data_IF_777486404589
#
_entry.id   IF_777486404589
#
_cell.length_a   1.000
_cell.length_b   1.000
_cell.length_c   1.000
_cell.angle_alpha   90.00
_cell.angle_beta   90.00
_cell.angle_gamma   90.00
#
_symmetry.space_group_name_H-M   'P 1'
#
loop_
_entity.id
_entity.type
_entity.pdbx_description
1 polymer ?
#
# COMPACT_ATOMS: atom_id res chain seq x y z
N UNK A 1 -11.21 33.30 -16.22
CA UNK A 1 -11.98 32.18 -16.21
C UNK A 1 -11.27 31.06 -16.89
N UNK A 2 -10.04 30.10 -15.83
CA UNK A 2 -9.46 28.84 -16.29
C UNK A 2 -10.32 28.10 -15.00
N UNK A 3 -11.32 26.62 -15.86
CA UNK A 3 -12.04 25.75 -15.11
C UNK A 3 -10.73 24.90 -14.92
N UNK A 4 -9.50 25.03 -14.44
CA UNK A 4 -8.61 23.66 -13.97
C UNK A 4 -9.09 22.95 -13.34
N UNK A 5 -10.04 21.81 -13.38
CA UNK A 5 -10.13 20.67 -12.55
C UNK A 5 -8.78 20.15 -11.85
N UNK A 6 -8.65 20.99 -11.09
CA UNK A 6 -6.98 20.38 -10.18
C UNK A 6 -7.83 19.01 -9.93
N UNK A 7 -6.62 18.27 -10.20
CA UNK A 7 -7.67 16.53 -9.97
C UNK A 7 -7.31 15.67 -8.28
N UNK A 8 -6.64 16.42 -7.77
CA UNK A 8 -6.25 16.25 -6.34
C UNK A 8 -5.92 17.63 -5.48
N UNK A 9 -6.85 18.00 -5.12
CA UNK A 9 -6.61 18.83 -3.59
C UNK A 9 -5.58 17.58 -2.58
N UNK A 10 -4.48 17.77 -2.75
CA UNK A 10 -3.17 16.85 -2.09
C UNK A 10 -3.22 17.77 -0.51
N UNK A 11 -4.13 18.56 -0.19
CA UNK A 11 -3.67 19.17 1.14
C UNK A 11 -5.39 19.79 1.03
N UNK A 12 -6.36 20.04 0.20
CA UNK A 12 -7.90 19.99 0.50
C UNK A 12 -8.95 19.29 -0.29
N UNK A 13 -10.07 19.40 0.53
CA UNK A 13 -11.13 18.63 0.35
C UNK A 13 -11.11 17.28 1.75
N UNK A 14 -11.89 17.36 2.77
CA UNK A 14 -11.91 16.38 3.70
C UNK A 14 -12.71 15.65 3.69
N UNK A 15 -13.65 15.40 2.89
CA UNK A 15 -15.10 14.77 2.20
C UNK A 15 -14.96 13.46 2.00
N UNK A 16 -13.57 12.94 0.91
CA UNK A 16 -14.53 11.67 0.20
C UNK A 16 -13.04 11.19 -0.02
N UNK A 17 -11.83 11.01 1.13
CA UNK A 17 -10.58 10.35 1.16
C UNK A 17 -10.34 9.04 0.79
N UNK A 18 -11.19 8.27 1.62
CA UNK A 18 -11.32 7.14 1.60
C UNK A 18 -11.19 6.68 -0.25
N UNK A 19 -12.59 7.30 -0.87
CA UNK A 19 -12.97 6.86 -2.27
C UNK A 19 -11.55 7.17 -3.14
N UNK A 20 -10.05 8.38 -2.81
CA UNK A 20 -9.59 8.51 -3.27
C UNK A 20 -8.16 7.68 -2.94
N UNK A 21 -8.11 6.94 -1.52
CA UNK A 21 -7.38 6.06 -1.35
C UNK A 21 -7.96 4.57 -2.00
N UNK A 22 -9.22 4.45 -2.31
CA UNK A 22 -9.55 3.39 -2.79
C UNK A 22 -9.22 3.49 -4.77
N UNK A 23 -9.55 4.43 -5.45
CA UNK A 23 -8.98 4.49 -6.48
C UNK A 23 -7.49 4.71 -7.11
N UNK A 24 -6.59 5.02 -5.68
CA UNK A 24 -4.70 4.50 -6.12
C UNK A 24 -5.09 2.96 -5.86
N UNK A 25 -6.07 2.27 -4.76
CA UNK A 25 -6.28 0.64 -4.77
C UNK A 25 -6.38 0.24 -6.44
N UNK A 26 -7.60 0.79 -7.43
CA UNK A 26 -7.86 0.01 -8.26
C UNK A 26 -6.89 0.86 -9.64
N UNK A 27 -5.84 1.48 -9.25
CA UNK A 27 -4.96 1.47 -10.35
C UNK A 27 -3.50 0.47 -9.87
N UNK A 28 -3.64 0.00 -8.93
CA UNK A 28 -2.73 -0.26 -8.06
C UNK A 28 -1.39 -1.34 -8.93
N UNK A 29 -2.57 -2.70 -9.63
CA UNK A 29 -2.23 -3.69 -10.03
C UNK A 29 -1.49 -3.73 -11.54
N UNK A 30 -2.38 -2.39 -12.16
CA UNK A 30 -1.53 -2.03 -13.65
C UNK A 30 -0.59 -1.49 -13.29
N UNK A 31 0.08 -1.08 -12.29
CA UNK A 31 1.27 -0.62 -12.12
C UNK A 31 2.42 -1.14 -11.52
N UNK A 32 1.78 -1.97 -10.79
CA UNK A 32 2.45 -3.24 -10.08
C UNK A 32 3.08 -4.09 -11.15
N UNK A 33 1.99 -4.58 -12.18
CA UNK A 33 2.46 -4.94 -13.32
C UNK A 33 3.18 -4.51 -14.52
N UNK A 34 3.35 -3.24 -14.66
CA UNK A 34 4.19 -2.39 -15.75
C UNK A 34 5.33 -2.61 -15.03
N UNK A 35 5.70 -2.42 -13.40
CA UNK A 35 6.97 -3.01 -12.65
C UNK A 35 7.72 -4.61 -12.98
N UNK A 36 6.81 -5.39 -12.97
CA UNK A 36 7.41 -6.89 -13.13
C UNK A 36 7.38 -7.24 -14.49
N UNK A 37 6.42 -6.49 -14.90
CA UNK A 37 6.08 -7.41 -17.21
C UNK A 37 6.45 -6.22 -17.66
N UNK A 38 7.66 -6.33 -18.29
CA UNK A 38 7.89 -5.42 -19.56
C UNK A 38 7.04 -5.04 -20.46
N UNK A 39 6.15 -4.04 -20.15
CA UNK A 39 4.93 -3.50 -21.20
C UNK A 39 5.97 -2.70 -21.70
N UNK A 40 6.40 -2.99 -23.00
CA UNK A 40 7.00 -2.39 -24.03
C UNK A 40 6.24 -1.58 -25.44
N UNK A 41 5.53 -0.53 -24.72
CA UNK A 41 5.01 -0.06 -25.75
C UNK A 41 5.06 -0.25 -27.44
N UNK A 42 6.74 0.43 -27.23
CA UNK A 42 7.24 0.03 -28.50
C UNK A 42 8.43 -0.28 -28.37
N UNK A 43 9.50 -1.25 -29.36
CA UNK A 43 10.79 -1.79 -29.23
C UNK A 43 12.27 -0.73 -29.53
N UNK A 44 12.31 -0.34 -28.15
CA UNK A 44 13.42 0.75 -28.04
C UNK A 44 14.88 -0.44 -27.99
N UNK A 45 15.67 0.44 -28.43
CA UNK A 45 17.30 0.27 -28.13
C UNK A 45 17.32 0.31 -26.50
N UNK A 46 18.54 -0.60 -26.25
CA UNK A 46 18.43 -0.73 -24.27
C UNK A 46 19.06 0.51 -23.63
N UNK A 47 19.59 1.92 -24.19
CA UNK A 47 19.73 2.76 -23.79
C UNK A 47 18.52 3.81 -23.38
N UNK A 48 17.06 3.67 -24.63
CA UNK A 48 16.30 4.19 -24.24
C UNK A 48 15.00 3.72 -23.39
N UNK A 49 15.14 2.28 -23.08
CA UNK A 49 13.91 1.48 -22.77
C UNK A 49 14.04 2.36 -21.07
N UNK A 50 14.64 3.51 -19.93
CA UNK A 50 14.28 4.11 -18.96
C UNK A 50 12.94 5.28 -19.62
N UNK A 51 13.23 5.53 -20.70
CA UNK A 51 12.27 6.62 -21.45
C UNK A 51 10.89 6.34 -21.44
N UNK A 52 11.33 4.86 -22.16
CA UNK A 52 9.79 3.97 -22.45
C UNK A 52 8.93 4.03 -21.03
N UNK A 53 9.64 3.21 -20.24
CA UNK A 53 9.46 2.86 -18.91
C UNK A 53 8.28 4.47 -17.67
N UNK A 54 9.08 5.87 -18.23
CA UNK A 54 8.83 6.95 -17.77
C UNK A 54 7.66 7.23 -18.72
N UNK A 55 7.42 7.15 -19.80
CA UNK A 55 6.37 7.15 -20.88
C UNK A 55 5.46 6.50 -20.48
N UNK A 56 5.36 5.41 -20.27
CA UNK A 56 4.28 4.61 -19.64
C UNK A 56 3.91 4.78 -18.63
N UNK A 57 4.59 4.79 -17.75
CA UNK A 57 4.05 5.47 -16.36
C UNK A 57 3.57 6.47 -16.42
N UNK A 58 3.81 7.85 -17.02
CA UNK A 58 2.91 8.97 -17.44
C UNK A 58 2.04 8.80 -18.19
N UNK A 59 1.73 7.53 -19.41
CA UNK A 59 0.43 7.10 -19.80
C UNK A 59 -0.50 6.45 -18.81
N UNK A 60 0.03 5.43 -17.80
CA UNK A 60 -0.92 4.87 -17.20
C UNK A 60 -1.34 6.15 -16.24
N UNK A 61 -0.67 7.10 -15.73
CA UNK A 61 -1.43 8.36 -14.77
C UNK A 61 -2.61 8.92 -15.57
N UNK A 62 -2.18 9.27 -17.17
CA UNK A 62 -3.32 10.12 -17.71
C UNK A 62 -4.41 8.90 -18.22
N UNK A 63 -4.38 7.89 -18.09
CA UNK A 63 -5.12 6.83 -17.98
C UNK A 63 -6.32 6.64 -16.91
N UNK A 64 -5.76 6.48 -15.82
CA UNK A 64 -6.30 6.37 -14.36
C UNK A 64 -6.64 8.03 -13.62
N UNK A 65 -6.58 9.12 -14.61
CA UNK A 65 -7.14 10.41 -13.99
C UNK A 65 -8.46 10.67 -14.00
N UNK A 66 -9.22 9.99 -14.93
CA UNK A 66 -10.79 10.16 -15.01
C UNK A 66 -11.43 9.86 -13.50
N UNK A 67 -10.96 8.67 -12.76
CA UNK A 67 -10.92 8.13 -11.65
C UNK A 67 -10.98 9.40 -10.45
N UNK A 68 -10.08 10.27 -10.65
CA UNK A 68 -9.81 11.00 -9.87
C UNK A 68 -10.73 12.33 -10.03
N UNK A 69 -10.74 12.87 -11.29
CA UNK A 69 -11.78 14.10 -11.49
C UNK A 69 -12.87 13.84 -11.82
N UNK A 70 -14.04 12.73 -12.04
CA UNK A 70 -14.73 12.41 -11.68
C UNK A 70 -15.40 12.08 -9.75
N UNK A 71 -14.48 12.66 -8.95
CA UNK A 71 -14.40 12.62 -7.76
C UNK A 71 -14.65 13.82 -7.40
N UNK A 72 -13.50 14.72 -7.66
CA UNK A 72 -13.19 16.28 -7.45
C UNK A 72 -14.50 17.42 -8.40
N UNK A 73 -14.91 16.69 -9.17
CA UNK A 73 -15.94 17.71 -9.91
C UNK A 73 -17.15 18.40 -9.17
N UNK A 74 -17.00 19.77 -9.45
CA UNK A 74 -18.25 19.81 -8.78
C UNK A 74 -19.64 19.63 -9.26
N UNK A 75 -19.87 19.37 -10.70
CA UNK A 75 -21.28 18.45 -11.37
C UNK A 75 -21.16 17.39 -11.22
N UNK A 76 -21.29 16.97 -9.99
CA UNK A 76 -21.36 15.65 -9.10
C UNK A 76 -22.09 14.73 -9.49
N UNK A 77 -23.23 15.08 -10.54
CA UNK A 77 -24.29 14.05 -11.27
C UNK A 77 -23.68 13.55 -12.34
N UNK A 78 -22.67 14.48 -13.50
CA UNK A 78 -22.29 14.23 -14.19
C UNK A 78 -20.91 13.46 -13.99
N UNK A 79 -20.34 13.68 -12.92
CA UNK A 79 -18.87 12.98 -12.62
C UNK A 79 -19.58 11.78 -11.99
N UNK A 80 -20.42 11.39 -11.42
CA UNK A 80 -21.28 9.79 -10.91
C UNK A 80 -21.45 8.98 -12.27
N UNK A 81 -22.08 9.91 -13.18
CA UNK A 81 -22.36 9.10 -14.16
C UNK A 81 -21.31 8.44 -15.28
N UNK A 82 -20.56 9.33 -15.52
CA UNK A 82 -19.49 9.57 -16.68
C UNK A 82 -17.97 8.50 -14.81
N UNK A 83 -18.42 8.28 -13.69
CA UNK A 83 -17.27 7.31 -13.15
C UNK A 83 -18.07 5.89 -13.34
N UNK A 84 -18.93 5.82 -12.89
CA UNK A 84 -19.70 4.93 -13.12
C UNK A 84 -19.35 3.79 -14.34
N UNK A 85 -19.62 4.95 -15.65
CA UNK A 85 -19.16 4.21 -16.92
C UNK A 85 -18.05 3.43 -17.00
N UNK A 86 -16.93 4.53 -16.79
CA UNK A 86 -15.76 4.24 -16.40
C UNK A 86 -15.00 2.91 -15.72
N UNK A 87 -15.70 2.97 -14.74
CA UNK A 87 -15.49 2.09 -13.87
C UNK A 87 -15.95 0.91 -13.88
N UNK A 88 -16.92 1.14 -14.76
CA UNK A 88 -17.72 -0.58 -15.36
C UNK A 88 -16.99 -0.68 -16.71
N UNK A 89 -16.72 -0.32 -17.58
CA UNK A 89 -15.73 -0.46 -18.87
C UNK A 89 -14.06 -1.12 -17.99
N UNK A 90 -13.79 -0.32 -16.94
CA UNK A 90 -12.45 -1.14 -16.46
C UNK A 90 -12.67 -2.55 -15.89
N UNK A 91 -13.64 -2.69 -15.09
CA UNK A 91 -13.99 -4.03 -14.22
C UNK A 91 -14.51 -4.96 -15.33
N UNK A 92 -15.03 -4.74 -15.99
CA UNK A 92 -15.17 -5.39 -17.27
C UNK A 92 -14.25 -6.12 -18.17
N UNK A 93 -13.32 -4.75 -18.52
CA UNK A 93 -11.66 -5.45 -19.47
C UNK A 93 -11.02 -6.36 -17.96
N UNK A 94 -11.00 -6.03 -17.03
CA UNK A 94 -10.39 -7.03 -15.68
C UNK A 94 -10.92 -7.99 -15.82
N UNK A 95 -12.10 -8.27 -15.86
CA UNK A 95 -12.73 -9.53 -15.35
C UNK A 95 -12.78 -10.85 -16.92
N UNK A 96 -12.94 -9.99 -17.86
CA UNK A 96 -12.68 -10.46 -18.95
C UNK A 96 -11.22 -11.10 -19.64
N UNK A 97 -10.36 -10.24 -18.78
CA UNK A 97 -8.96 -10.65 -19.12
C UNK A 97 -8.63 -11.94 -17.87
N UNK A 98 -9.12 -11.90 -17.02
CA UNK A 98 -9.23 -12.61 -16.31
C UNK A 98 -9.87 -13.89 -16.88
N UNK A 99 -11.09 -14.42 -17.17
CA UNK A 99 -12.01 -15.32 -17.59
C UNK A 99 -11.69 -15.89 -19.26
N UNK A 100 -11.09 -14.71 -19.68
CA UNK A 100 -10.46 -15.27 -21.13
C UNK A 100 -8.64 -15.82 -21.50
N UNK A 101 -7.96 -15.72 -19.60
CA UNK A 101 -7.15 -16.43 -19.81
C UNK A 101 -6.74 -18.02 -19.15
N UNK A 102 -7.30 -18.62 -19.42
CA UNK A 102 -7.79 -19.95 -19.27
C UNK A 102 -7.24 -21.66 -20.12
N UNK A 103 -6.38 -21.05 -20.98
CA UNK A 103 -6.01 -21.94 -22.37
C UNK A 103 -4.74 -21.71 -22.69
N UNK A 104 -3.44 -21.03 -22.31
CA UNK A 104 -2.22 -21.32 -23.00
C UNK A 104 -1.14 -21.38 -21.95
N UNK A 105 -1.40 -21.56 -20.59
CA UNK A 105 -0.38 -21.13 -19.84
C UNK A 105 -0.81 -22.26 -18.20
N UNK A 106 -1.35 -23.49 -18.56
CA UNK A 106 -1.94 -24.35 -17.15
C UNK A 106 -2.63 -23.37 -16.21
N UNK A 107 -3.25 -24.91 -15.18
CA UNK A 107 -3.81 -24.01 -14.34
C UNK A 107 -3.79 -22.82 -13.30
N UNK A 108 -2.17 -23.52 -13.09
CA UNK A 108 -1.77 -22.84 -11.80
C UNK A 108 -1.11 -21.28 -11.72
N UNK A 109 -1.63 -20.82 -13.39
CA UNK A 109 -1.10 -18.83 -13.62
C UNK A 109 -2.18 -18.53 -12.96
N UNK A 110 -3.26 -19.21 -13.65
CA UNK A 110 -4.91 -18.74 -14.25
C UNK A 110 -5.28 -18.22 -12.30
N UNK A 111 -5.15 -19.45 -11.33
CA UNK A 111 -5.85 -19.21 -9.89
C UNK A 111 -4.80 -18.10 -9.40
N UNK A 112 -3.80 -17.81 -9.83
CA UNK A 112 -2.49 -16.97 -9.08
C UNK A 112 -3.03 -15.32 -9.43
N UNK A 113 -3.49 -15.27 -10.88
CA UNK A 113 -3.79 -14.02 -11.45
C UNK A 113 -4.78 -13.59 -10.59
N UNK A 114 -5.69 -14.47 -10.84
CA UNK A 114 -6.83 -14.62 -9.87
C UNK A 114 -6.81 -13.71 -7.91
N UNK A 115 -5.74 -14.43 -7.77
CA UNK A 115 -5.29 -14.13 -6.54
C UNK A 115 -4.53 -12.63 -6.19
N UNK A 116 -4.00 -12.31 -7.00
CA UNK A 116 -3.34 -11.16 -7.41
C UNK A 116 -3.82 -9.60 -7.43
N UNK A 117 -5.06 -9.97 -8.43
CA UNK A 117 -6.22 -9.26 -8.47
C UNK A 117 -6.94 -9.04 -7.48
N UNK A 118 -7.30 -9.79 -6.89
CA UNK A 118 -8.56 -9.51 -5.87
C UNK A 118 -8.43 -7.89 -5.28
N UNK A 119 -7.39 -7.86 -4.34
CA UNK A 119 -7.30 -6.92 -3.77
C UNK A 119 -7.87 -4.91 -4.35
N UNK A 120 -7.14 -5.43 -5.87
CA UNK A 120 -7.73 -4.06 -7.37
C UNK A 120 -9.10 -4.25 -7.44
N UNK A 121 -9.95 -5.45 -7.68
CA UNK A 121 -11.42 -5.86 -8.16
C UNK A 121 -12.14 -5.32 -7.13
N UNK A 122 -11.66 -5.58 -5.47
CA UNK A 122 -12.28 -5.13 -4.27
C UNK A 122 -12.17 -3.65 -4.29
N UNK A 123 -11.15 -2.67 -4.07
CA UNK A 123 -11.10 -1.60 -4.77
C UNK A 123 -11.98 -0.58 -6.11
N UNK A 124 -12.19 -1.82 -6.83
CA UNK A 124 -12.82 -1.28 -8.27
C UNK A 124 -14.71 -1.29 -7.64
N UNK A 125 -15.22 -2.47 -6.90
CA UNK A 125 -16.27 -2.63 -6.75
C UNK A 125 -16.74 -1.30 -5.11
N UNK A 126 -15.73 -1.07 -4.66
CA UNK A 126 -15.56 0.10 -3.56
C UNK A 126 -16.10 1.37 -4.57
N UNK A 127 -15.60 2.11 -5.58
CA UNK A 127 -15.64 2.98 -5.99
C UNK A 127 -17.00 3.02 -6.82
N UNK A 128 -17.08 1.81 -7.55
CA UNK A 128 -18.37 1.68 -8.17
C UNK A 128 -19.68 2.14 -7.26
N UNK A 129 -19.61 1.67 -6.36
CA UNK A 129 -20.68 1.87 -5.27
C UNK A 129 -20.62 2.92 -4.33
N UNK A 130 -19.17 3.71 -4.28
CA UNK A 130 -19.51 5.37 -3.75
C UNK A 130 -20.14 5.85 -5.54
N UNK A 131 -19.56 5.95 -6.61
CA UNK A 131 -20.27 7.02 -7.40
C UNK A 131 -22.29 6.65 -7.83
N UNK A 132 -22.31 5.07 -7.42
CA UNK A 132 -23.61 4.88 -7.43
C UNK A 132 -24.59 5.88 -6.27
N UNK A 133 -23.51 5.94 -5.05
CA UNK A 133 -24.38 6.40 -3.94
C UNK A 133 -24.23 7.93 -3.81
N UNK A 134 -23.29 8.37 -4.82
CA UNK A 134 -23.42 10.01 -5.20
C UNK A 134 -24.54 10.50 -6.17
N UNK A 135 -24.82 9.54 -7.52
CA UNK A 135 -25.74 9.72 -8.11
C UNK A 135 -27.02 9.67 -7.02
N UNK A 136 -27.29 8.14 -6.70
CA UNK A 136 -28.71 8.45 -5.81
C UNK A 136 -28.86 9.57 -4.79
N UNK A 137 -27.63 10.13 -4.16
CA UNK A 137 -28.14 11.52 -3.42
C UNK A 137 -28.61 12.49 -4.15
N UNK A 138 -27.58 12.87 -5.39
CA UNK A 138 -27.81 13.95 -6.02
C UNK A 138 -29.49 13.58 -7.56
N UNK A 139 -29.96 12.61 -6.69
CA UNK A 139 -31.63 12.33 -7.81
C UNK A 139 -32.17 12.35 -6.49
N UNK A 140 -32.04 11.90 -5.62
CA UNK A 140 -32.36 12.14 -3.84
C UNK A 140 -32.73 13.59 -3.50
N UNK A 141 -31.76 14.16 -3.51
CA UNK A 141 -32.15 15.47 -2.75
C UNK A 141 -32.15 16.43 -3.99
N UNK A 142 -33.05 17.25 -4.13
CA UNK A 142 -32.51 18.41 -4.94
C UNK A 142 -31.83 19.37 -4.78
N UNK A 143 -30.73 19.83 -5.78
CA UNK A 143 -29.09 20.70 -5.62
C UNK A 143 -29.25 21.57 -4.58
N UNK A 144 -29.10 21.17 -3.11
CA UNK A 144 -28.61 21.71 -1.98
C UNK A 144 -26.78 21.17 -2.36
N UNK A 145 -26.59 22.47 -3.13
CA UNK A 145 -25.02 23.00 -2.71
C UNK A 145 -24.72 22.28 -1.50
N UNK A 146 -23.67 21.00 -1.30
CA UNK A 146 -23.19 20.74 -0.29
C UNK A 146 -22.52 21.86 -0.08
N UNK A 147 -22.56 22.79 0.57
CA UNK A 147 -22.11 23.86 1.35
C UNK A 147 -20.73 23.74 1.50
N UNK A 148 -19.65 24.56 1.55
CA UNK A 148 -18.18 24.17 2.41
C UNK A 148 -18.26 24.30 4.03
N UNK A 149 -19.46 24.07 4.19
CA UNK A 149 -19.70 24.39 5.82
C UNK A 149 -19.75 23.05 6.57
N UNK A 150 -19.60 21.77 5.98
CA UNK A 150 -18.94 20.72 7.29
C UNK A 150 -17.30 20.65 7.49
N UNK A 151 -16.49 21.80 6.44
CA UNK A 151 -14.99 21.58 6.82
C UNK A 151 -15.02 23.04 7.47
N UNK A 152 -15.95 24.27 7.63
CA UNK A 152 -16.06 25.11 8.39
C UNK A 152 -16.22 24.59 9.65
N UNK A 153 -17.26 23.84 9.43
CA UNK A 153 -17.68 23.26 11.33
C UNK A 153 -16.85 22.17 11.45
N UNK A 154 -16.02 21.60 10.71
CA UNK A 154 -15.03 20.90 11.32
C UNK A 154 -13.66 21.61 12.37
N UNK A 155 -13.48 23.22 11.66
CA UNK A 155 -12.28 23.85 11.68
C UNK A 155 -12.57 24.80 13.09
N UNK A 156 -14.04 25.22 13.02
CA UNK A 156 -14.89 25.59 14.35
C UNK A 156 -14.88 24.85 15.28
N UNK A 157 -14.96 23.64 14.82
CA UNK A 157 -14.99 22.63 16.19
C UNK A 157 -13.59 22.54 16.81
N UNK A 158 -12.59 22.40 15.88
CA UNK A 158 -11.25 22.19 16.59
C UNK A 158 -10.60 23.30 17.25
N UNK A 159 -10.92 24.64 16.55
CA UNK A 159 -10.64 25.69 17.17
C UNK A 159 -11.24 26.14 18.60
N UNK A 160 -12.94 25.38 18.66
CA UNK A 160 -13.34 25.90 19.69
C UNK A 160 -13.20 24.96 21.05
N UNK A 161 -12.44 23.74 20.49
CA UNK A 161 -11.79 22.44 21.70
C UNK A 161 -10.26 23.07 22.19
N UNK A 162 -9.49 24.20 21.29
CA UNK A 162 -8.41 24.29 21.63
C UNK A 162 -8.55 25.29 22.77
N UNK A 163 -9.32 26.13 22.82
CA UNK A 163 -9.93 27.40 23.88
C UNK A 163 -10.89 26.67 24.75
N UNK A 164 -11.01 25.23 24.71
CA UNK A 164 -11.83 24.91 26.05
C UNK A 164 -10.71 24.01 27.02
N UNK A 165 -10.89 24.08 28.67
CA UNK A 165 -10.21 23.49 29.10
C UNK A 165 -9.79 22.06 29.05
N UNK A 166 -8.41 21.76 28.95
CA UNK A 166 -8.25 19.94 28.90
C UNK A 166 -9.22 19.23 29.35
N UNK A 167 -9.88 18.06 29.09
CA UNK A 167 -10.90 16.81 29.81
C UNK A 167 -9.56 16.62 30.84
N UNK A 168 -9.87 16.29 32.05
CA UNK A 168 -9.10 15.65 33.06
C UNK A 168 -8.27 14.17 32.40
N UNK A 169 -6.75 14.11 32.85
CA UNK A 169 -6.91 12.57 32.38
C UNK A 169 -7.46 11.22 32.42
N UNK A 170 -8.00 10.44 31.56
CA UNK A 170 -8.84 9.01 31.18
C UNK A 170 -8.05 8.66 32.35
N UNK A 171 -8.57 7.69 33.09
CA UNK A 171 -8.38 6.04 33.10
C UNK A 171 -7.66 4.91 31.97
N UNK A 172 -7.66 5.79 30.83
CA UNK A 172 -7.47 4.53 29.70
C UNK A 172 -5.43 4.20 30.29
N UNK A 173 -5.81 3.25 29.69
CA UNK A 173 -4.76 1.79 29.38
C UNK A 173 -3.35 2.38 28.56
N UNK A 174 -2.23 2.28 29.25
CA UNK A 174 -0.73 2.39 28.85
C UNK A 174 -1.14 2.71 26.84
N UNK A 175 -1.58 1.43 26.68
CA UNK A 175 -1.34 1.12 25.29
C UNK A 175 -2.43 1.81 24.62
N UNK A 176 -3.87 2.76 24.93
CA UNK A 176 -4.26 3.23 24.37
C UNK A 176 -3.72 4.75 24.96
N UNK A 177 -3.24 5.41 25.46
CA UNK A 177 -2.74 6.37 25.77
C UNK A 177 -1.06 6.62 24.81
N UNK A 178 -0.54 5.67 24.53
CA UNK A 178 1.01 5.54 23.54
C UNK A 178 0.42 5.27 21.83
N UNK A 179 -0.30 4.47 21.81
CA UNK A 179 -0.40 3.83 20.61
C UNK A 179 -1.86 4.28 19.57
N UNK A 180 -3.04 4.41 20.63
CA UNK A 180 -3.97 4.94 19.59
C UNK A 180 -5.05 6.01 20.80
N UNK A 181 -4.96 7.01 20.97
CA UNK A 181 -5.66 8.20 21.78
C UNK A 181 -6.88 8.58 20.40
N UNK A 182 -7.95 7.69 19.85
CA UNK A 182 -8.88 8.33 19.12
C UNK A 182 -9.15 9.97 19.27
N UNK A 183 -8.81 10.25 17.82
CA UNK A 183 -9.36 11.65 17.94
C UNK A 183 -10.38 11.83 16.74
N UNK A 184 -11.31 12.61 17.04
CA UNK A 184 -12.30 12.68 15.80
C UNK A 184 -12.06 14.01 14.84
N UNK A 185 -11.23 14.82 15.38
CA UNK A 185 -10.97 15.90 14.84
C UNK A 185 -9.13 15.52 14.17
N UNK A 186 -8.67 15.17 13.90
CA UNK A 186 -7.59 14.32 13.40
C UNK A 186 -7.53 13.83 12.29
N UNK A 187 -7.06 14.45 11.09
CA UNK A 187 -7.66 14.07 9.48
C UNK A 187 -6.49 13.82 8.97
N UNK A 188 -6.04 13.04 8.48
CA UNK A 188 -5.03 12.19 7.74
C UNK A 188 -5.37 12.47 6.06
N UNK A 189 -4.17 13.48 5.11
CA UNK A 189 -4.51 14.24 4.44
C UNK A 189 -4.25 12.82 3.32
N UNK A 190 -5.37 12.75 1.86
CA UNK A 190 -5.67 11.95 1.13
C UNK A 190 -3.88 11.65 0.38
N UNK A 191 -3.05 12.14 0.66
CA UNK A 191 -2.02 11.36 -0.08
C UNK A 191 -0.78 10.49 0.51
N UNK A 192 -1.31 10.78 2.18
CA UNK A 192 -1.05 9.89 2.99
C UNK A 192 -2.10 8.59 2.84
N UNK A 193 -3.07 8.61 2.69
CA UNK A 193 -3.77 7.19 2.91
C UNK A 193 -3.88 6.71 1.80
N UNK A 194 -3.72 7.68 0.35
CA UNK A 194 -3.49 6.54 -0.73
C UNK A 194 -2.01 5.98 -0.97
N UNK A 195 -1.03 6.66 -0.50
CA UNK A 195 0.35 5.75 -0.45
C UNK A 195 0.53 4.43 1.10
N UNK A 196 -0.73 4.32 2.07
CA UNK A 196 -0.86 3.58 2.43
C UNK A 196 -1.24 2.20 1.91
N UNK A 197 -2.62 2.61 1.25
CA UNK A 197 -3.15 1.59 0.90
C UNK A 197 -2.71 0.82 -0.57
N UNK A 198 -1.37 1.76 -1.10
CA UNK A 198 -0.70 0.95 -2.08
C UNK A 198 0.18 0.67 -1.51
N UNK A 199 0.67 0.87 -0.21
CA UNK A 199 1.90 0.07 0.10
C UNK A 199 1.25 -1.17 0.73
N UNK A 200 -0.22 -1.17 1.47
CA UNK A 200 -0.59 -2.60 1.84
C UNK A 200 -1.21 -3.64 -0.03
N UNK A 201 -1.89 -3.27 -0.52
CA UNK A 201 -1.71 -4.22 -1.70
C UNK A 201 -0.09 -4.40 -2.23
N UNK A 202 0.19 -3.79 -2.33
CA UNK A 202 2.40 -3.75 -2.88
C UNK A 202 2.74 -4.94 -2.11
N UNK A 203 2.41 -4.84 -0.43
CA UNK A 203 2.64 -5.61 0.46
C UNK A 203 2.31 -6.81 0.13
N UNK A 204 0.94 -7.06 0.17
CA UNK A 204 0.03 -8.22 -0.33
C UNK A 204 0.85 -8.72 -1.75
N UNK A 205 0.29 -8.56 -2.69
CA UNK A 205 1.14 -8.90 -4.42
C UNK A 205 2.58 -9.12 -3.60
N UNK A 206 3.48 -8.73 -3.27
CA UNK A 206 4.84 -9.14 -3.19
C UNK A 206 5.17 -10.40 -2.05
N UNK A 207 4.12 -10.37 -1.26
CA UNK A 207 4.08 -11.76 -0.45
C UNK A 207 3.39 -13.15 -1.67
N UNK A 208 2.55 -12.29 -2.24
CA UNK A 208 1.78 -13.99 -2.92
C UNK A 208 2.51 -14.03 -3.91
N UNK A 209 3.33 -13.12 -4.54
CA UNK A 209 4.34 -13.60 -5.75
C UNK A 209 5.82 -14.06 -5.25
N UNK A 210 6.04 -13.66 -4.45
CA UNK A 210 7.36 -14.26 -3.84
C UNK A 210 7.46 -15.87 -3.37
N UNK A 211 6.01 -16.15 -2.50
CA UNK A 211 5.71 -17.59 -2.33
C UNK A 211 5.33 -18.10 -3.21
N UNK A 212 4.94 -17.91 -4.05
CA UNK A 212 4.34 -18.93 -5.74
C UNK A 212 5.79 -19.21 -6.45
N UNK A 213 6.68 -18.24 -6.82
CA UNK A 213 7.73 -18.55 -7.58
C UNK A 213 8.63 -19.66 -6.99
N UNK A 214 8.36 -19.59 -5.50
CA UNK A 214 9.89 -20.14 -4.15
C UNK A 214 8.53 -21.64 -4.18
N UNK A 215 7.52 -21.54 -3.90
CA UNK A 215 7.09 -23.02 -4.31
C UNK A 215 7.25 -23.45 -5.31
N UNK A 216 7.46 -23.23 -6.53
CA UNK A 216 7.59 -23.70 -7.80
C UNK A 216 9.31 -24.45 -7.37
N UNK A 217 9.61 -23.70 -7.70
CA UNK A 217 11.34 -24.16 -7.11
C UNK A 217 11.54 -25.15 -6.33
N UNK A 218 11.28 -24.86 -4.78
CA UNK A 218 10.70 -26.30 -4.13
C UNK A 218 10.17 -27.34 -4.69
N UNK A 219 8.98 -27.22 -5.27
CA UNK A 219 8.36 -28.46 -6.00
C UNK A 219 9.32 -29.19 -7.00
N UNK A 220 9.59 -27.99 -7.97
CA UNK A 220 10.57 -29.01 -9.14
C UNK A 220 12.22 -29.27 -8.24
N UNK A 221 12.60 -28.93 -6.98
CA UNK A 221 14.07 -29.73 -6.17
C UNK A 221 13.47 -30.40 -5.43
N UNK A 222 12.07 -30.86 -4.93
CA UNK A 222 11.73 -31.77 -3.99
C UNK A 222 11.87 -32.85 -5.08
N UNK A 223 11.62 -33.11 -6.44
CA UNK A 223 12.24 -33.95 -7.65
C UNK A 223 13.75 -35.07 -7.23
N UNK A 224 14.41 -34.41 -6.34
CA UNK A 224 16.08 -34.64 -6.23
C UNK A 224 15.77 -36.00 -5.15
N UNK A 225 15.94 -36.74 -4.49
CA UNK A 225 15.34 -37.61 -3.35
C UNK A 225 16.06 -37.07 -2.57
N UNK A 226 17.91 -37.04 -2.60
CA UNK A 226 18.80 -36.15 -1.43
C UNK A 226 18.51 -35.02 -1.05
N UNK A 227 17.58 -34.12 -2.09
CA UNK A 227 17.14 -32.94 -1.02
C UNK A 227 15.85 -32.94 -0.30
N UNK A 228 15.09 -34.14 -0.83
CA UNK A 228 13.99 -33.74 -0.28
C UNK A 228 13.80 -34.09 1.31
N UNK A 229 14.89 -34.04 2.19
CA UNK A 229 14.72 -33.80 3.34
C UNK A 229 14.72 -32.30 3.60
N UNK A 230 15.99 -31.78 3.04
CA UNK A 230 15.90 -29.79 3.21
C UNK A 230 14.67 -29.36 2.34
N UNK A 231 13.97 -29.68 0.96
CA UNK A 231 13.60 -28.96 0.57
C UNK A 231 12.00 -28.77 1.75
N UNK A 232 11.45 -29.81 2.14
CA UNK A 232 10.47 -29.74 2.76
C UNK A 232 10.28 -28.70 4.19
N UNK A 233 11.65 -29.04 4.73
CA UNK A 233 11.85 -27.92 5.81
C UNK A 233 12.25 -26.45 5.45
N UNK A 234 12.93 -26.34 4.41
CA UNK A 234 12.72 -25.10 3.35
C UNK A 234 12.02 -24.62 3.07
N UNK A 235 11.19 -25.21 2.72
CA UNK A 235 9.32 -24.52 2.38
C UNK A 235 8.82 -23.94 3.58
N UNK A 236 8.61 -24.79 4.41
CA UNK A 236 8.03 -24.37 5.85
C UNK A 236 8.99 -23.03 6.27
N UNK A 237 9.96 -23.71 6.42
CA UNK A 237 11.06 -22.25 6.91
C UNK A 237 10.44 -20.92 6.39
N UNK A 238 10.53 -20.87 4.73
CA UNK A 238 9.82 -20.05 3.98
C UNK A 238 8.70 -19.07 4.21
N UNK A 239 7.45 -20.30 4.08
CA UNK A 239 6.33 -19.84 4.72
C UNK A 239 6.16 -18.99 6.01
N UNK A 240 7.16 -19.57 7.19
CA UNK A 240 7.31 -19.07 8.62
C UNK A 240 7.89 -17.50 8.44
N UNK A 241 8.72 -17.58 7.45
CA UNK A 241 9.77 -16.04 7.19
C UNK A 241 8.58 -15.54 6.52
N UNK A 242 7.76 -15.61 5.55
CA UNK A 242 7.22 -15.01 4.80
C UNK A 242 6.08 -14.43 6.05
N UNK A 243 5.49 -15.27 6.63
CA UNK A 243 4.44 -14.50 7.93
C UNK A 243 5.01 -13.61 8.45
N UNK A 244 6.19 -13.84 9.35
CA UNK A 244 6.90 -13.16 10.21
C UNK A 244 6.91 -11.56 9.99
N UNK A 245 7.73 -11.59 8.98
CA UNK A 245 8.33 -10.47 8.07
C UNK A 245 7.11 -9.71 7.29
N UNK A 246 6.18 -10.54 6.85
CA UNK A 246 4.93 -9.77 6.36
C UNK A 246 4.18 -8.80 7.84
N UNK A 247 4.08 -9.80 9.29
CA UNK A 247 3.30 -9.24 10.09
C UNK A 247 3.88 -7.83 10.40
N UNK A 248 5.72 -8.20 10.57
CA UNK A 248 6.23 -6.87 10.81
C UNK A 248 6.31 -5.31 10.14
N UNK A 249 5.82 -6.02 8.77
CA UNK A 249 5.77 -4.63 7.42
C UNK A 249 4.61 -3.91 7.79
N UNK A 250 3.51 -5.12 8.12
CA UNK A 250 1.64 -4.19 8.41
C UNK A 250 2.21 -3.03 9.76
N UNK A 251 2.63 -4.00 10.84
CA UNK A 251 2.67 -3.41 11.98
C UNK A 251 3.77 -2.00 11.91
N UNK A 252 4.79 -1.76 10.96
CA UNK A 252 5.74 -0.53 10.73
C UNK A 252 4.38 0.01 9.91
N UNK A 253 3.61 -0.43 8.99
CA UNK A 253 2.74 0.58 7.57
C UNK A 253 1.92 1.36 8.65
N UNK A 254 1.22 0.61 9.67
CA UNK A 254 0.43 1.57 10.58
C UNK A 254 1.32 2.11 11.61
N UNK A 255 2.38 2.10 12.43
CA UNK A 255 3.25 2.68 12.68
C UNK A 255 3.53 3.93 12.59
N UNK A 256 3.57 4.11 11.35
CA UNK A 256 4.31 5.42 10.11
C UNK A 256 3.15 6.26 10.51
N UNK A 257 1.97 5.78 10.48
CA UNK A 257 0.22 6.18 9.77
C UNK A 257 0.66 6.91 12.17
N UNK A 258 0.61 6.09 12.74
CA UNK A 258 0.50 6.76 13.82
C UNK A 258 1.86 7.79 14.69
N UNK A 259 3.31 7.65 14.27
CA UNK A 259 4.07 8.62 14.17
C UNK A 259 3.82 9.96 13.05
N UNK A 260 3.37 9.70 12.17
CA UNK A 260 3.05 11.33 11.57
C UNK A 260 1.94 11.70 12.20
N UNK A 261 1.02 11.46 12.83
CA UNK A 261 -0.22 11.88 13.48
C UNK A 261 0.57 12.43 14.77
N UNK A 262 1.42 11.86 15.03
CA UNK A 262 2.15 12.46 16.53
C UNK A 262 2.45 13.38 15.96
N UNK A 263 3.54 13.52 15.25
CA UNK A 263 4.37 14.77 14.85
C UNK A 263 3.69 15.83 13.96
N UNK A 264 2.25 15.52 13.54
CA UNK A 264 2.08 16.48 13.18
C UNK A 264 0.87 17.37 14.03
N UNK A 265 0.47 16.98 15.00
CA UNK A 265 0.19 17.40 16.23
C UNK A 265 1.32 18.50 17.31
N UNK A 266 2.31 17.57 17.17
CA UNK A 266 3.33 18.72 17.69
C UNK A 266 3.46 20.00 17.39
N UNK A 267 3.78 19.43 15.76
CA UNK A 267 4.28 21.04 14.76
C UNK A 267 2.76 21.71 14.92
N UNK A 268 1.56 21.26 15.36
CA UNK A 268 0.48 22.69 15.29
C UNK A 268 0.74 23.13 16.53
N UNK A 269 0.98 22.26 17.76
CA UNK A 269 1.39 23.07 18.71
C UNK A 269 2.93 24.00 18.55
N UNK A 270 3.59 23.92 17.89
CA UNK A 270 4.52 25.08 17.77
C UNK A 270 5.85 24.43 17.81
N UNK A 271 6.05 23.22 18.82
CA UNK A 271 6.99 21.81 18.72
C UNK A 271 7.73 21.70 17.96
N UNK A 272 9.15 22.64 17.33
CA UNK A 272 9.91 22.31 16.51
C UNK A 272 11.08 21.16 16.65
N UNK A 273 11.05 21.11 18.00
CA UNK A 273 12.59 20.50 18.02
C UNK A 273 12.77 19.07 17.85
N UNK A 274 11.72 18.46 17.29
CA UNK A 274 11.65 16.91 16.30
C UNK A 274 12.36 17.12 15.04
N UNK A 275 12.87 18.06 14.18
CA UNK A 275 12.75 18.35 13.39
C UNK A 275 14.57 18.89 12.99
N UNK A 276 14.92 18.48 11.57
CA UNK A 276 15.95 18.04 11.82
C UNK A 276 16.45 20.00 11.51
N UNK A 277 18.21 19.94 12.07
CA UNK A 277 18.01 21.62 12.23
C UNK A 277 18.44 22.51 10.88
N UNK A 278 18.17 21.74 9.51
CA UNK A 278 18.77 22.22 8.62
C UNK A 278 17.60 23.05 8.03
N UNK A 279 16.34 22.26 8.97
CA UNK A 279 14.73 22.92 8.67
C UNK A 279 14.39 24.16 9.57
N UNK A 280 15.49 24.27 10.56
CA UNK A 280 15.05 25.28 11.64
C UNK A 280 15.66 26.67 11.27
N UNK A 281 16.76 26.74 10.77
CA UNK A 281 17.66 27.47 10.05
C UNK A 281 17.05 28.45 8.19
N UNK A 282 16.37 27.70 7.55
CA UNK A 282 16.11 28.13 6.18
C UNK A 282 14.94 26.94 5.69
N UNK A 283 13.70 27.02 5.52
CA UNK A 283 12.49 26.26 5.09
C UNK A 283 12.68 27.02 3.60
N UNK A 284 13.16 26.16 2.69
CA UNK A 284 12.85 26.19 1.12
C UNK A 284 11.94 25.85 0.47
N UNK A 285 10.57 26.45 0.37
CA UNK A 285 9.30 25.93 -0.05
C UNK A 285 9.87 25.03 -1.63
N UNK A 286 10.87 25.15 -2.42
CA UNK A 286 11.30 24.56 -3.29
C UNK A 286 11.21 23.25 -2.90
N UNK A 287 12.39 22.76 -2.30
CA UNK A 287 13.00 21.99 -1.90
C UNK A 287 11.87 20.94 -1.08
N UNK A 288 10.94 21.98 -0.12
CA UNK A 288 9.99 21.06 0.56
C UNK A 288 8.84 20.52 -0.27
N UNK A 289 8.56 21.08 -1.41
CA UNK A 289 7.78 20.58 -2.45
C UNK A 289 8.43 19.23 -3.45
N UNK A 290 9.70 19.36 -3.98
CA UNK A 290 10.20 18.25 -4.41
C UNK A 290 9.74 16.85 -3.09
N UNK A 291 10.62 16.95 -2.00
CA UNK A 291 10.25 16.32 -1.34
C UNK A 291 8.92 15.27 -0.84
N UNK A 292 7.84 16.39 -0.93
CA UNK A 292 6.21 16.21 -0.59
C UNK A 292 6.08 15.19 -1.71
N UNK A 293 6.39 15.65 -3.33
CA UNK A 293 6.75 14.81 -3.88
C UNK A 293 6.93 13.14 -4.28
N UNK A 294 7.91 13.09 -3.86
CA UNK A 294 9.15 12.39 -3.89
C UNK A 294 8.31 11.15 -2.98
N UNK A 295 7.68 11.89 -1.26
CA UNK A 295 7.43 10.58 -0.50
C UNK A 295 6.69 9.40 -0.63
N UNK A 296 5.21 9.67 -2.00
CA UNK A 296 4.36 8.62 -1.74
C UNK A 296 5.76 7.03 -2.50
N UNK A 297 6.26 7.64 -3.61
CA UNK A 297 6.98 6.69 -4.28
C UNK A 297 8.57 5.86 -3.29
N UNK A 298 8.91 7.14 -2.65
CA UNK A 298 9.87 6.53 -1.75
C UNK A 298 9.46 5.69 -0.84
N UNK A 299 8.38 6.20 -0.05
CA UNK A 299 7.77 5.31 1.33
C UNK A 299 7.28 3.94 0.70
N UNK A 300 6.33 3.65 -0.53
CA UNK A 300 6.55 2.76 -1.31
C UNK A 300 7.31 1.47 -1.34
N UNK A 301 8.65 2.03 -2.16
CA UNK A 301 9.56 1.42 -2.05
C UNK A 301 10.49 0.77 -1.35
N UNK A 302 10.58 1.98 -0.50
CA UNK A 302 10.82 1.54 1.35
C UNK A 302 10.49 0.16 2.31
N UNK A 303 8.89 -0.11 1.47
CA UNK A 303 8.25 -0.69 2.15
C UNK A 303 8.16 -1.94 1.64
N UNK A 304 8.52 -2.19 0.74
CA UNK A 304 8.76 -3.20 -0.27
C UNK A 304 9.62 -3.47 -0.08
N UNK A 305 11.09 -2.90 -0.54
CA UNK A 305 12.50 -3.39 -0.06
C UNK A 305 12.47 -4.02 1.85
N UNK A 306 11.93 -3.45 2.30
CA UNK A 306 11.95 -3.40 3.56
C UNK A 306 11.42 -5.08 3.88
N UNK A 307 10.59 -5.16 3.37
CA UNK A 307 9.66 -6.71 3.65
C UNK A 307 10.50 -7.91 2.67
N UNK A 308 11.34 -7.52 1.68
CA UNK A 308 12.20 -8.88 1.03
C UNK A 308 13.22 -8.59 1.78
N UNK A 309 14.27 -7.79 2.47
CA UNK A 309 15.68 -7.61 3.59
C UNK A 309 15.31 -8.53 4.82
N UNK A 310 13.83 -8.07 4.86
CA UNK A 310 14.06 -8.67 6.61
C UNK A 310 13.42 -9.63 6.33
N UNK A 311 12.71 -10.43 4.94
CA UNK A 311 12.28 -11.63 4.88
C UNK A 311 13.38 -12.76 4.44
N UNK A 312 14.64 -12.09 3.88
CA UNK A 312 15.33 -12.72 3.54
C UNK A 312 16.51 -13.25 4.93
N UNK A 313 16.60 -12.33 5.76
CA UNK A 313 17.22 -12.12 6.95
C UNK A 313 16.42 -13.34 7.72
N UNK A 314 14.94 -13.62 7.81
CA UNK A 314 14.34 -14.07 8.84
C UNK A 314 14.60 -15.50 8.03
N UNK A 315 14.66 -15.83 6.57
CA UNK A 315 14.35 -17.02 6.22
C UNK A 315 15.99 -17.36 6.32
N UNK A 316 16.80 -16.70 6.49
CA UNK A 316 18.66 -17.27 6.52
C UNK A 316 18.69 -17.80 8.08
N UNK A 317 18.08 -17.21 8.64
CA UNK A 317 18.00 -17.25 10.45
C UNK A 317 17.27 -19.01 10.53
N UNK A 318 15.87 -18.93 9.99
CA UNK A 318 15.27 -20.10 10.50
C UNK A 318 15.82 -21.25 9.60
N UNK A 319 16.59 -21.17 8.71
CA UNK A 319 17.39 -22.26 7.81
C UNK A 319 18.68 -22.67 8.54
N UNK A 320 19.43 -21.65 9.10
CA UNK A 320 20.62 -21.68 9.74
C UNK A 320 20.29 -22.88 11.28
N UNK A 321 18.84 -22.45 11.63
CA UNK A 321 18.04 -23.04 12.63
C UNK A 321 18.32 -24.73 12.64
N UNK A 322 17.04 -24.70 11.26
CA UNK A 322 16.66 -25.85 10.37
C UNK A 322 18.59 -26.90 10.73
N UNK A 323 19.19 -26.47 10.07
CA UNK A 323 20.32 -27.45 9.93
C UNK A 323 21.42 -27.68 10.86
N UNK A 324 21.09 -26.81 11.75
CA UNK A 324 22.21 -26.90 12.91
C UNK A 324 21.47 -27.60 13.95
N UNK A 325 19.85 -28.01 14.24
CA UNK A 325 19.29 -28.26 15.55
C UNK A 325 18.31 -29.19 14.62
N UNK A 326 17.74 -29.13 13.76
CA UNK A 326 16.29 -29.92 13.66
C UNK A 326 16.52 -31.38 12.69
N UNK A 327 17.79 -30.99 11.79
CA UNK A 327 18.42 -32.26 11.29
C UNK A 327 18.62 -33.40 12.14
N UNK A 328 19.78 -32.84 12.82
CA UNK A 328 20.81 -33.16 13.78
C UNK A 328 19.60 -33.92 14.79
N UNK A 329 18.50 -33.55 15.01
CA UNK A 329 17.73 -34.51 16.26
C UNK A 329 16.77 -35.16 15.65
N UNK A 330 16.13 -35.37 13.77
CA UNK A 330 15.97 -36.16 13.44
C UNK A 330 16.49 -37.68 13.13
N UNK A 331 17.62 -36.99 12.99
CA UNK A 331 18.98 -38.05 12.45
C UNK A 331 19.43 -38.84 13.98
N UNK A 332 19.13 -38.68 14.93
CA UNK A 332 19.36 -38.72 16.17
C UNK A 332 21.37 -38.24 16.35
N UNK A 333 21.48 -37.36 15.80
CA UNK A 333 23.30 -37.28 15.51
C UNK A 333 23.87 -35.73 16.50
N UNK A 334 22.40 -35.56 17.29
CA UNK A 334 22.53 -34.31 18.59
C UNK A 334 24.00 -33.77 19.42
N UNK A 335 24.25 -35.36 20.03
CA UNK A 335 25.23 -35.48 21.01
C UNK A 335 26.62 -34.81 19.82
N UNK A 336 26.85 -35.48 18.82
CA UNK A 336 27.81 -35.57 18.44
C UNK A 336 28.22 -33.76 17.28
N UNK A 337 27.08 -33.06 16.76
CA UNK A 337 27.15 -32.09 16.03
C UNK A 337 27.11 -31.47 17.65
N UNK A 338 26.76 -31.31 18.78
CA UNK A 338 27.02 -30.46 19.82
C UNK A 338 28.64 -30.36 20.11
N UNK A 339 28.80 -31.45 20.22
CA UNK A 339 30.76 -32.28 20.65
C UNK A 339 31.63 -31.21 19.69
N UNK A 340 30.96 -31.53 18.40
CA UNK A 340 31.99 -31.11 17.50
C UNK A 340 32.17 -28.87 17.41
N UNK A 341 30.78 -28.67 17.80
CA UNK A 341 30.57 -27.48 17.76
C UNK A 341 31.35 -26.82 19.51
N UNK A 342 31.54 -27.65 19.99
CA UNK A 342 32.06 -27.34 21.53
C UNK A 342 33.32 -27.26 21.51
N UNK A 343 33.98 -28.39 20.74
CA UNK A 343 35.54 -28.33 20.24
C UNK A 343 36.06 -27.05 19.66
N UNK A 344 34.77 -26.85 18.66
CA UNK A 344 35.34 -25.52 17.68
C UNK A 344 35.44 -24.05 18.23
N UNK A 345 34.64 -23.95 19.37
CA UNK A 345 34.59 -22.80 20.02
C UNK A 345 35.58 -22.79 21.43
#
# INVERSE_FOLDING_TARGET
MALGCSPLEAMGSLSNRWSYGFAFGATSHVVLMQFFEKFIIFSAPSWAQSFVFLLGAFELGLIFFPFFACLSTPARGVGASLGILYTLAWLYLMLTSIISCPHTEGLAVYEVNVMVSWPTILSFLFLLGRYVLILVKVVHRHPQHEVPGDEIQHLVQHVKRLLQKPPPPSSDSWFKRRVYRWDPHFRFPNRLLGTTIICLIGLYTMVMVMNMYVVKIFIFLENFEWLNEYTSLGRKSWLIASITAGLTSLVYIFHVLVCYRKHMKRLWMGQRGFLPDRLHLNINPASSMAAIARYSGCQIAYTLWGYTITHLVHFMVLMIFVCLIIIPIRRGQILETLSTIGEAL
#
